data_IF_470380350539
#
_entry.id   IF_470380350539
#
_cell.length_a   1.000
_cell.length_b   1.000
_cell.length_c   1.000
_cell.angle_alpha   90.00
_cell.angle_beta   90.00
_cell.angle_gamma   90.00
#
_symmetry.space_group_name_H-M   'P 1'
#
loop_
_entity.id
_entity.type
_entity.pdbx_description
1 polymer ?
#
# COMPACT_ATOMS: atom_id res chain seq x y z
N UNK A 1 7.49 -65.45 -52.77
CA UNK A 1 5.97 -65.63 -52.65
C UNK A 1 4.90 -65.93 -51.46
N UNK A 2 4.08 -65.05 -51.24
CA UNK A 2 3.61 -65.18 -50.15
C UNK A 2 3.90 -64.43 -49.36
N UNK A 3 2.94 -62.86 -48.90
CA UNK A 3 1.53 -62.90 -48.39
C UNK A 3 1.23 -63.18 -46.90
N UNK A 4 0.94 -62.62 -46.01
CA UNK A 4 -0.19 -61.43 -45.73
C UNK A 4 -1.18 -61.61 -44.56
N UNK A 5 -1.17 -60.52 -43.87
CA UNK A 5 -1.98 -60.77 -42.54
C UNK A 5 -1.95 -61.56 -41.49
N UNK A 6 -2.09 -61.30 -40.41
CA UNK A 6 -2.66 -59.70 -39.53
C UNK A 6 -3.37 -60.30 -38.25
N UNK A 7 -3.93 -59.08 -37.59
CA UNK A 7 -4.70 -59.01 -36.41
C UNK A 7 -4.53 -58.97 -34.89
N UNK A 8 -4.16 -57.72 -34.39
CA UNK A 8 -4.89 -57.10 -33.45
C UNK A 8 -4.30 -58.02 -32.14
N UNK A 9 -4.27 -56.70 -30.97
CA UNK A 9 -5.28 -56.10 -30.20
C UNK A 9 -4.29 -55.02 -29.28
N UNK A 10 -4.48 -54.02 -29.05
CA UNK A 10 -5.62 -53.10 -28.79
C UNK A 10 -5.86 -52.77 -27.09
N UNK A 11 -5.52 -51.44 -26.93
CA UNK A 11 -5.58 -50.73 -25.69
C UNK A 11 -5.16 -51.03 -24.33
N UNK A 12 -4.49 -49.84 -23.89
CA UNK A 12 -5.19 -49.14 -23.22
C UNK A 12 -4.21 -48.01 -22.38
N UNK A 13 -4.23 -46.59 -23.00
CA UNK A 13 -5.54 -45.38 -22.73
C UNK A 13 -5.27 -44.67 -21.68
N UNK A 14 -4.76 -44.37 -20.77
CA UNK A 14 -4.39 -43.12 -19.88
C UNK A 14 -3.93 -42.29 -20.06
N UNK A 15 -4.80 -41.22 -21.46
CA UNK A 15 -5.07 -40.02 -21.22
C UNK A 15 -5.13 -39.43 -19.90
N UNK A 16 -4.53 -39.27 -19.19
CA UNK A 16 -4.89 -38.04 -17.88
C UNK A 16 -5.15 -36.89 -18.76
N UNK A 17 -6.65 -36.28 -18.68
CA UNK A 17 -7.10 -35.53 -18.73
C UNK A 17 -6.55 -34.78 -17.60
N UNK A 18 -5.37 -33.95 -17.32
CA UNK A 18 -5.47 -33.00 -16.29
C UNK A 18 -6.22 -32.11 -16.90
N UNK A 19 -7.51 -31.59 -16.27
CA UNK A 19 -8.27 -30.18 -16.43
C UNK A 19 -7.51 -29.33 -15.85
N UNK A 20 -6.96 -28.43 -16.90
CA UNK A 20 -6.63 -27.30 -16.63
C UNK A 20 -7.47 -26.64 -15.65
N UNK A 21 -6.94 -26.03 -14.56
CA UNK A 21 -7.80 -25.40 -13.90
C UNK A 21 -7.19 -23.88 -14.58
N UNK A 22 -8.45 -23.35 -15.12
CA UNK A 22 -7.63 -22.46 -15.88
C UNK A 22 -7.90 -21.34 -15.01
N UNK A 23 -6.41 -20.85 -15.42
CA UNK A 23 -6.15 -19.96 -13.98
C UNK A 23 -6.69 -18.26 -14.52
N UNK A 24 -7.68 -17.81 -13.39
CA UNK A 24 -8.48 -16.93 -13.67
C UNK A 24 -7.54 -15.73 -14.18
N UNK A 25 -7.77 -14.82 -14.83
CA UNK A 25 -6.97 -13.84 -15.43
C UNK A 25 -7.18 -12.79 -14.04
N UNK A 26 -5.30 -12.28 -14.24
CA UNK A 26 -5.08 -11.13 -12.77
C UNK A 26 -4.64 -10.05 -13.67
N UNK A 27 -4.66 -9.19 -13.34
CA UNK A 27 -4.41 -7.35 -13.23
C UNK A 27 -3.92 -7.33 -11.46
N UNK A 28 -2.81 -7.24 -11.97
CA UNK A 28 -2.30 -6.65 -10.88
C UNK A 28 -1.85 -4.70 -11.28
N UNK A 29 -2.07 -3.65 -10.91
CA UNK A 29 -2.19 -2.12 -10.47
C UNK A 29 -1.22 -1.87 -9.09
N UNK A 30 -1.10 -2.46 -8.01
CA UNK A 30 -0.03 -2.67 -6.83
C UNK A 30 1.36 -2.75 -7.02
N UNK A 31 1.80 -1.93 -6.71
CA UNK A 31 3.52 -2.04 -7.35
C UNK A 31 3.67 -2.03 -8.52
N UNK A 32 2.85 -1.89 -9.43
CA UNK A 32 3.29 -1.74 -11.24
C UNK A 32 2.24 -2.50 -12.01
N UNK A 33 2.24 -2.19 -13.54
CA UNK A 33 1.00 -2.91 -14.36
C UNK A 33 1.38 -3.76 -14.91
N UNK A 34 0.68 -5.21 -14.40
CA UNK A 34 1.03 -6.27 -15.16
C UNK A 34 -0.22 -7.62 -15.22
N UNK A 35 -0.65 -7.59 -16.50
CA UNK A 35 -1.65 -8.55 -16.55
C UNK A 35 -1.18 -10.04 -16.69
N UNK A 36 -1.66 -11.15 -16.17
CA UNK A 36 -1.28 -12.19 -16.21
C UNK A 36 -2.79 -13.44 -17.13
N UNK A 37 -2.31 -14.41 -17.52
CA UNK A 37 -3.70 -14.88 -18.04
C UNK A 37 -3.20 -16.57 -18.36
N UNK A 38 -3.83 -17.53 -17.95
CA UNK A 38 -3.18 -19.31 -17.79
C UNK A 38 -1.70 -18.79 -17.24
N UNK A 39 -1.64 -18.03 -16.28
CA UNK A 39 -0.18 -17.83 -15.63
C UNK A 39 1.17 -17.33 -15.86
N UNK A 40 1.10 -16.74 -17.28
CA UNK A 40 1.77 -16.39 -18.52
C UNK A 40 1.73 -14.70 -18.57
N UNK A 41 2.37 -13.69 -18.00
CA UNK A 41 2.32 -12.74 -18.37
C UNK A 41 2.16 -11.60 -19.96
N UNK A 42 1.61 -10.83 -20.14
CA UNK A 42 0.62 -10.36 -21.37
C UNK A 42 1.31 -9.20 -21.80
N UNK A 43 2.09 -8.62 -22.85
CA UNK A 43 2.20 -7.62 -22.86
C UNK A 43 1.42 -6.65 -23.55
N UNK A 44 0.87 -5.96 -22.88
CA UNK A 44 0.21 -4.90 -23.80
C UNK A 44 0.56 -3.44 -23.80
N UNK A 45 0.51 -2.25 -25.11
CA UNK A 45 0.66 -0.96 -25.46
C UNK A 45 0.32 -0.30 -24.14
N UNK A 46 0.63 1.03 -24.04
CA UNK A 46 1.04 2.11 -22.92
C UNK A 46 -0.61 2.29 -23.03
N UNK A 47 -1.44 2.67 -24.31
CA UNK A 47 -2.66 2.70 -24.35
C UNK A 47 -3.64 1.98 -23.60
N UNK A 48 -3.68 1.05 -24.39
CA UNK A 48 -3.96 -0.56 -23.56
C UNK A 48 -4.10 -0.79 -21.97
N UNK A 49 -3.00 -0.70 -21.80
CA UNK A 49 -2.60 -0.65 -19.99
C UNK A 49 -3.23 0.12 -19.79
N UNK A 50 -3.63 1.50 -20.10
CA UNK A 50 -4.56 2.53 -19.53
C UNK A 50 -5.57 2.57 -19.39
N UNK A 51 -6.07 2.00 -20.68
CA UNK A 51 -7.60 1.72 -20.88
C UNK A 51 -8.17 0.38 -19.24
N UNK A 52 -7.13 -0.37 -19.29
CA UNK A 52 -7.42 -1.04 -18.73
C UNK A 52 -7.02 -1.52 -17.12
N UNK A 53 -6.06 0.01 -16.71
CA UNK A 53 -6.04 0.44 -15.65
C UNK A 53 -7.57 1.11 -14.98
N UNK A 54 -7.90 1.85 -16.02
CA UNK A 54 -8.89 2.32 -15.66
C UNK A 54 -10.22 1.79 -15.38
N UNK A 55 -10.56 0.91 -16.02
CA UNK A 55 -11.48 -0.08 -15.90
C UNK A 55 -11.28 -1.27 -14.51
N UNK A 56 -10.50 -1.15 -13.92
CA UNK A 56 -10.05 -1.77 -13.23
C UNK A 56 -9.85 -1.28 -11.75
N UNK A 57 -10.26 -0.15 -11.72
CA UNK A 57 -10.17 1.02 -10.47
C UNK A 57 -12.02 1.47 -10.55
N UNK A 58 -12.30 1.37 -11.77
CA UNK A 58 -13.94 1.94 -11.89
C UNK A 58 -14.90 1.18 -11.48
N UNK A 59 -14.69 -0.24 -11.94
CA UNK A 59 -15.57 -1.40 -11.53
C UNK A 59 -16.20 -1.77 -10.02
N UNK A 60 -15.14 -0.91 -9.04
CA UNK A 60 -16.16 -0.89 -7.91
C UNK A 60 -16.79 0.30 -7.18
N UNK A 61 -17.30 1.06 -8.24
CA UNK A 61 -18.22 2.25 -8.26
C UNK A 61 -19.66 1.86 -9.14
N UNK A 62 -18.75 1.68 -10.80
CA UNK A 62 -20.05 1.34 -11.48
C UNK A 62 -19.17 0.27 -12.30
N UNK A 63 -20.64 -1.09 -12.94
CA UNK A 63 -20.11 -2.14 -13.27
C UNK A 63 -19.57 -2.29 -15.18
N UNK A 64 -19.92 -0.95 -15.45
CA UNK A 64 -20.00 -0.46 -17.07
C UNK A 64 -19.54 0.84 -17.61
N UNK A 65 -18.54 1.23 -18.20
CA UNK A 65 -18.48 2.63 -18.68
C UNK A 65 -19.19 2.89 -20.29
N UNK A 66 -19.68 4.10 -20.29
CA UNK A 66 -19.74 4.77 -21.67
C UNK A 66 -18.43 5.12 -22.66
N UNK A 67 -18.52 4.09 -23.70
CA UNK A 67 -17.59 4.42 -24.30
C UNK A 67 -17.12 5.67 -24.97
N UNK A 68 -17.98 6.54 -25.35
CA UNK A 68 -17.88 7.93 -25.18
C UNK A 68 -17.37 8.68 -23.63
N UNK A 69 -17.80 8.81 -22.61
CA UNK A 69 -17.41 9.26 -21.32
C UNK A 69 -15.36 8.72 -21.17
N UNK A 70 -15.89 7.45 -21.29
CA UNK A 70 -14.63 6.73 -21.25
C UNK A 70 -13.63 7.09 -21.93
N UNK A 71 -13.16 7.15 -23.60
CA UNK A 71 -12.63 7.95 -24.43
C UNK A 71 -12.08 9.72 -23.97
N UNK A 72 -13.30 10.19 -23.60
CA UNK A 72 -12.79 11.86 -23.27
C UNK A 72 -12.08 11.44 -21.52
N UNK A 73 -12.61 10.89 -20.73
CA UNK A 73 -11.47 10.87 -19.45
C UNK A 73 -10.03 10.54 -19.86
N UNK A 74 -9.79 9.03 -20.25
CA UNK A 74 -8.28 8.87 -20.71
C UNK A 74 -8.10 9.13 -22.28
N UNK A 75 -8.27 10.50 -22.81
CA UNK A 75 -7.73 11.33 -23.45
C UNK A 75 -7.95 13.07 -23.34
N UNK A 76 -8.11 13.70 -22.45
CA UNK A 76 -8.60 14.94 -22.39
C UNK A 76 -8.19 16.12 -22.97
N UNK A 77 -7.28 15.45 -23.40
CA UNK A 77 -6.27 16.85 -24.44
C UNK A 77 -6.40 16.41 -26.32
N UNK A 78 -7.24 15.78 -26.46
CA UNK A 78 -7.75 15.22 -27.57
C UNK A 78 -8.95 15.67 -28.04
N UNK A 79 -9.29 15.55 -29.60
CA UNK A 79 -10.49 15.86 -30.25
C UNK A 79 -11.21 14.21 -29.56
N UNK A 80 -12.76 14.93 -29.76
CA UNK A 80 -13.73 13.57 -29.49
C UNK A 80 -13.35 12.41 -30.09
N UNK A 81 -13.04 12.78 -31.57
CA UNK A 81 -13.32 11.41 -32.80
C UNK A 81 -11.28 11.20 -32.67
N UNK A 82 -10.42 11.82 -32.09
CA UNK A 82 -9.45 10.99 -31.98
C UNK A 82 -9.33 10.26 -30.55
N UNK A 83 -9.99 10.55 -29.24
CA UNK A 83 -10.45 9.93 -28.11
C UNK A 83 -10.98 8.83 -28.42
N UNK A 84 -12.18 8.51 -29.05
CA UNK A 84 -12.99 7.39 -30.06
C UNK A 84 -11.84 6.93 -30.58
N UNK A 85 -11.35 7.45 -31.57
CA UNK A 85 -10.17 6.16 -32.25
C UNK A 85 -9.64 5.85 -31.60
N UNK A 86 -8.89 6.06 -30.69
CA UNK A 86 -7.28 5.83 -29.70
C UNK A 86 -7.98 4.58 -28.68
N UNK A 87 -9.73 5.11 -28.24
CA UNK A 87 -10.01 4.13 -27.33
C UNK A 87 -10.45 2.22 -28.34
N UNK A 88 -10.65 2.62 -29.50
CA UNK A 88 -11.33 1.71 -30.10
C UNK A 88 -9.79 0.47 -30.32
N UNK A 89 -8.69 1.48 -30.75
CA UNK A 89 -7.41 0.33 -31.23
C UNK A 89 -7.27 0.57 -29.60
N UNK A 90 -7.34 0.71 -28.62
CA UNK A 90 -6.78 0.38 -27.26
C UNK A 90 -7.63 -0.74 -27.07
N UNK A 91 -8.50 -0.85 -27.05
CA UNK A 91 -9.97 -2.32 -26.72
C UNK A 91 -9.55 -3.38 -28.06
N UNK A 92 -9.00 -2.90 -29.43
CA UNK A 92 -8.82 -4.29 -30.32
C UNK A 92 -7.78 -4.70 -29.51
N UNK A 93 -6.53 -3.87 -29.57
CA UNK A 93 -5.45 -4.44 -28.76
C UNK A 93 -5.38 -5.77 -27.51
N UNK A 94 -6.37 -5.01 -26.80
CA UNK A 94 -6.73 -5.85 -25.34
C UNK A 94 -7.46 -7.39 -26.26
N UNK A 95 -8.53 -7.17 -26.57
CA UNK A 95 -9.33 -7.85 -26.69
C UNK A 95 -8.42 -9.21 -27.91
N UNK A 96 -6.90 -8.25 -28.50
CA UNK A 96 -6.27 -9.29 -29.47
C UNK A 96 -5.49 -10.50 -28.52
N UNK A 97 -4.88 -9.53 -27.79
CA UNK A 97 -4.16 -10.28 -26.65
C UNK A 97 -4.64 -11.17 -25.17
N UNK A 98 -5.72 -10.96 -24.79
CA UNK A 98 -6.75 -11.50 -24.19
C UNK A 98 -8.45 -11.19 -24.56
N UNK A 99 -8.76 -12.17 -24.91
CA UNK A 99 -10.07 -11.99 -25.48
C UNK A 99 -10.90 -11.87 -24.50
N UNK A 100 -10.76 -12.64 -23.21
CA UNK A 100 -11.89 -12.81 -22.06
C UNK A 100 -11.65 -11.88 -20.85
N UNK A 101 -11.05 -10.99 -21.27
CA UNK A 101 -10.54 -9.58 -20.41
C UNK A 101 -11.91 -8.69 -20.19
N UNK A 102 -12.06 -7.56 -21.59
CA UNK A 102 -13.41 -6.85 -21.43
C UNK A 102 -14.19 -6.98 -22.80
N UNK A 103 -14.93 -6.83 -22.22
CA UNK A 103 -16.30 -6.98 -22.84
C UNK A 103 -17.23 -5.65 -23.25
N UNK A 104 -17.95 -5.36 -24.36
CA UNK A 104 -18.12 -4.23 -24.58
C UNK A 104 -19.54 -4.67 -25.48
N UNK A 105 -20.30 -3.98 -24.97
CA UNK A 105 -21.77 -4.52 -25.29
C UNK A 105 -22.92 -3.10 -25.25
N UNK A 106 -23.81 -2.43 -26.28
CA UNK A 106 -24.67 -1.53 -26.18
C UNK A 106 -24.00 0.09 -26.17
N UNK A 107 -22.87 0.08 -26.39
CA UNK A 107 -21.76 0.80 -26.45
C UNK A 107 -20.92 1.46 -25.18
N UNK A 108 -20.89 0.26 -24.11
CA UNK A 108 -20.68 0.26 -23.02
C UNK A 108 -19.27 -0.66 -22.90
N UNK A 109 -18.31 -0.48 -22.20
CA UNK A 109 -17.31 -1.19 -22.02
C UNK A 109 -17.30 -1.68 -20.36
N UNK A 110 -16.73 -3.10 -20.50
CA UNK A 110 -16.65 -3.73 -18.77
C UNK A 110 -15.93 -4.62 -19.00
N UNK A 111 -15.24 -4.93 -17.66
CA UNK A 111 -14.24 -5.74 -17.33
C UNK A 111 -14.91 -6.94 -16.85
N UNK A 112 -14.59 -8.40 -17.51
CA UNK A 112 -15.07 -9.34 -17.29
C UNK A 112 -15.15 -9.98 -15.65
N UNK A 113 -16.01 -10.82 -15.23
CA UNK A 113 -16.42 -11.12 -14.01
C UNK A 113 -15.32 -12.11 -12.79
N UNK A 114 -14.88 -13.04 -14.08
CA UNK A 114 -13.66 -13.81 -13.65
C UNK A 114 -12.45 -13.27 -13.43
N UNK A 115 -12.24 -12.01 -14.09
CA UNK A 115 -11.03 -11.28 -13.63
C UNK A 115 -10.87 -10.97 -11.86
N UNK A 116 -10.03 -11.41 -11.98
CA UNK A 116 -9.13 -10.36 -10.89
C UNK A 116 -8.31 -9.64 -10.62
N UNK A 117 -8.71 -8.85 -10.15
CA UNK A 117 -7.98 -7.49 -9.91
C UNK A 117 -7.26 -7.29 -8.11
N UNK A 118 -6.24 -7.29 -8.14
CA UNK A 118 -5.36 -6.89 -6.98
C UNK A 118 -6.00 -5.70 -5.90
N UNK A 119 -6.15 -4.44 -6.13
CA UNK A 119 -7.08 -3.51 -5.63
C UNK A 119 -8.12 -3.56 -5.20
N UNK A 120 -9.11 -4.73 -5.79
CA UNK A 120 -10.38 -5.25 -5.52
C UNK A 120 -10.46 -5.77 -4.49
N UNK A 121 -8.94 -7.23 -4.72
CA UNK A 121 -8.65 -7.71 -3.19
C UNK A 121 -8.47 -7.14 -1.93
N UNK A 122 -7.38 -6.10 -2.11
CA UNK A 122 -6.84 -5.45 -1.31
C UNK A 122 -7.67 -4.60 -0.45
N UNK A 123 -8.89 -3.98 -1.28
CA UNK A 123 -10.16 -2.93 -0.75
C UNK A 123 -10.96 -4.14 0.06
N UNK A 124 -11.69 -5.06 -0.23
CA UNK A 124 -12.21 -6.33 0.16
C UNK A 124 -11.53 -6.32 1.65
N UNK A 125 -9.84 -6.74 1.78
CA UNK A 125 -9.27 -7.21 3.01
C UNK A 125 -9.38 -5.63 4.14
N UNK A 126 -9.19 -4.67 3.54
CA UNK A 126 -9.16 -3.48 4.15
C UNK A 126 -10.45 -3.70 4.58
N UNK A 127 -11.40 -3.55 4.00
CA UNK A 127 -13.34 -3.64 4.68
C UNK A 127 -13.85 -4.79 5.54
N UNK A 128 -12.99 -5.77 5.62
CA UNK A 128 -13.28 -6.84 6.46
C UNK A 128 -12.32 -6.80 7.99
N UNK A 129 -11.65 -5.96 8.35
CA UNK A 129 -10.56 -5.23 9.05
C UNK A 129 -11.65 -4.15 9.46
N UNK A 130 -12.25 -3.53 9.02
CA UNK A 130 -12.94 -2.39 8.91
C UNK A 130 -14.37 -2.79 9.83
N UNK A 131 -14.91 -4.44 9.26
CA UNK A 131 -16.26 -4.29 9.76
C UNK A 131 -15.96 -5.72 11.23
N UNK A 132 -15.00 -5.61 11.50
CA UNK A 132 -14.79 -6.38 12.75
C UNK A 132 -14.88 -8.02 12.50
N UNK A 133 -15.10 -8.73 11.43
CA UNK A 133 -15.72 -10.00 11.29
C UNK A 133 -14.81 -10.67 10.63
N UNK A 134 -13.34 -10.87 11.57
CA UNK A 134 -12.30 -11.59 11.26
C UNK A 134 -11.55 -12.47 12.52
N UNK A 135 -11.31 -13.64 12.52
CA UNK A 135 -10.73 -14.22 13.26
C UNK A 135 -9.26 -14.40 13.09
N UNK A 136 -8.88 -13.61 11.57
CA UNK A 136 -7.30 -13.62 11.37
C UNK A 136 -7.05 -12.18 10.84
N UNK A 137 -7.24 -11.05 11.77
CA UNK A 137 -6.42 -9.88 12.29
C UNK A 137 -4.89 -10.10 11.83
N UNK A 138 -3.98 -10.87 11.67
CA UNK A 138 -2.81 -10.53 12.44
C UNK A 138 -1.88 -10.87 10.40
N UNK A 139 -2.39 -12.06 9.75
CA UNK A 139 -2.28 -12.06 8.36
C UNK A 139 -2.19 -11.16 7.52
N UNK A 140 -3.84 -10.62 7.72
CA UNK A 140 -4.50 -9.21 7.24
C UNK A 140 -3.67 -7.75 7.20
N UNK A 141 -3.42 -7.74 8.67
CA UNK A 141 -2.26 -6.84 9.25
C UNK A 141 -0.98 -6.49 7.99
N UNK A 142 -0.14 -7.80 8.37
CA UNK A 142 0.68 -7.88 7.54
C UNK A 142 0.19 -8.02 5.96
N UNK A 143 -0.84 -8.15 5.59
CA UNK A 143 -0.75 -7.95 3.88
C UNK A 143 -0.78 -6.40 3.52
N UNK A 144 -1.48 -5.55 4.27
CA UNK A 144 -1.89 -4.01 4.78
C UNK A 144 -0.48 -3.62 4.62
N UNK A 145 0.58 -4.00 5.74
CA UNK A 145 1.40 -3.64 6.00
C UNK A 145 2.46 -3.46 4.86
N UNK A 146 2.65 -4.09 4.03
CA UNK A 146 2.86 -4.10 2.59
C UNK A 146 2.56 -3.01 1.94
N UNK A 147 3.34 -1.76 1.76
CA UNK A 147 2.99 -0.25 1.16
C UNK A 147 2.86 -1.08 -0.32
N UNK A 148 1.87 -1.20 -0.90
CA UNK A 148 1.72 -1.18 -2.65
C UNK A 148 1.35 0.09 -3.02
N UNK A 149 2.12 1.01 -3.30
CA UNK A 149 1.76 2.08 -4.46
C UNK A 149 1.26 1.48 -5.37
N UNK A 150 -0.37 2.69 -5.58
CA UNK A 150 -0.81 2.25 -6.70
C UNK A 150 -0.25 2.38 -8.24
N UNK A 151 -0.01 1.83 -9.27
CA UNK A 151 0.85 2.12 -10.55
C UNK A 151 1.82 3.11 -10.18
N UNK A 152 2.61 3.23 -9.35
CA UNK A 152 4.03 3.76 -9.35
C UNK A 152 4.62 4.20 -10.86
N UNK A 153 4.75 5.71 -10.62
CA UNK A 153 5.27 6.10 -12.01
C UNK A 153 4.26 6.41 -12.93
N UNK A 154 3.44 6.15 -12.65
CA UNK A 154 2.20 6.51 -13.94
C UNK A 154 1.87 8.13 -13.54
N UNK A 155 2.01 8.98 -14.71
CA UNK A 155 1.11 9.82 -14.18
C UNK A 155 -0.06 10.66 -15.16
N UNK A 156 -1.35 10.54 -14.27
CA UNK A 156 -2.91 10.32 -15.03
C UNK A 156 -3.55 11.12 -13.87
N UNK A 157 -4.15 12.06 -14.06
CA UNK A 157 -5.08 12.79 -12.92
C UNK A 157 -6.30 12.31 -12.38
N UNK A 158 -6.45 11.20 -13.13
CA UNK A 158 -7.92 10.25 -12.49
C UNK A 158 -7.34 9.29 -11.47
N UNK A 159 -6.06 8.99 -11.38
CA UNK A 159 -5.18 8.25 -9.96
C UNK A 159 -4.89 8.87 -9.00
N UNK A 160 -4.88 10.43 -8.79
CA UNK A 160 -5.04 11.00 -8.20
C UNK A 160 -5.88 10.64 -6.60
N UNK A 161 -7.17 10.79 -7.19
CA UNK A 161 -7.70 10.29 -5.92
C UNK A 161 -7.70 9.11 -5.99
N UNK A 162 -7.76 7.75 -6.70
CA UNK A 162 -8.23 6.37 -6.40
C UNK A 162 -6.84 6.12 -5.79
N UNK A 163 -5.45 6.76 -5.79
CA UNK A 163 -4.34 6.38 -4.85
C UNK A 163 -5.12 6.87 -3.13
N UNK A 164 -5.60 8.44 -3.40
CA UNK A 164 -6.00 8.71 -1.86
C UNK A 164 -6.64 8.10 -1.18
N UNK A 165 -7.90 7.41 -1.78
CA UNK A 165 -8.77 6.59 -1.64
C UNK A 165 -8.59 5.29 -0.90
N UNK A 166 -7.71 4.83 -1.98
CA UNK A 166 -6.63 3.71 -1.42
C UNK A 166 -6.33 4.10 -0.09
N UNK A 167 -5.50 4.83 0.10
CA UNK A 167 -4.26 5.11 1.42
C UNK A 167 -5.41 5.49 2.51
N UNK A 168 -6.31 6.35 2.02
CA UNK A 168 -7.16 6.54 3.73
C UNK A 168 -7.85 5.07 3.85
N UNK A 169 -8.12 4.60 3.33
CA UNK A 169 -8.99 2.77 3.24
C UNK A 169 -7.72 2.14 4.10
N UNK A 170 -6.27 2.13 3.88
CA UNK A 170 -6.03 1.37 4.33
C UNK A 170 -5.38 1.94 5.77
N UNK A 171 -4.95 3.24 5.50
CA UNK A 171 -4.71 3.40 7.28
C UNK A 171 -5.71 3.72 8.19
N UNK A 172 -7.17 3.53 7.62
CA UNK A 172 -8.78 3.29 8.78
C UNK A 172 -7.97 1.74 9.00
N UNK A 173 -8.26 1.20 8.22
CA UNK A 173 -8.25 -0.16 8.66
C UNK A 173 -7.09 -1.00 9.72
N UNK A 174 -5.78 -0.17 9.47
CA UNK A 174 -4.71 -0.08 10.52
C UNK A 174 -5.20 0.12 11.47
N UNK A 175 -5.72 1.28 11.70
CA UNK A 175 -5.90 2.10 13.30
C UNK A 175 -6.74 1.13 13.96
N UNK A 176 -7.81 0.92 13.27
CA UNK A 176 -9.19 0.05 13.71
C UNK A 176 -8.52 -1.15 14.13
N UNK A 177 -7.55 -1.80 13.51
CA UNK A 177 -7.09 -3.12 13.55
C UNK A 177 -5.95 -3.31 15.16
N UNK A 178 -5.10 -2.01 15.06
CA UNK A 178 -4.20 -1.70 16.08
C UNK A 178 -5.07 -1.40 17.22
N UNK A 179 -6.16 -0.43 17.19
CA UNK A 179 -6.87 0.02 18.67
C UNK A 179 -7.79 -1.74 19.15
N UNK A 180 -8.40 -2.62 18.02
CA UNK A 180 -8.44 -3.87 18.89
C UNK A 180 -7.56 -4.93 19.35
N UNK A 181 -6.24 -4.69 18.62
CA UNK A 181 -5.03 -5.22 19.41
C UNK A 181 -4.89 -4.61 20.68
N UNK A 182 -4.85 -3.22 20.87
CA UNK A 182 -4.57 -3.29 22.41
C UNK A 182 -6.34 -2.94 22.65
N UNK A 183 -6.89 -3.43 22.71
CA UNK A 183 -7.81 -3.44 23.70
C UNK A 183 -8.02 -5.41 23.67
N UNK A 184 -7.47 -6.38 23.00
CA UNK A 184 -7.16 -7.57 23.27
C UNK A 184 -5.73 -7.68 24.25
N UNK A 185 -5.21 -6.51 24.57
CA UNK A 185 -4.45 -6.95 25.19
C UNK A 185 -2.86 -7.19 24.76
N UNK A 186 -2.70 -6.88 23.42
CA UNK A 186 -1.78 -7.07 22.77
C UNK A 186 -0.93 -6.08 22.80
N UNK A 187 -0.42 -5.21 23.42
CA UNK A 187 0.48 -4.19 23.34
C UNK A 187 1.45 -4.07 22.41
N UNK A 188 2.32 -4.63 22.32
CA UNK A 188 3.24 -5.13 20.94
C UNK A 188 2.73 -4.66 19.42
N UNK A 189 1.87 -5.70 19.75
CA UNK A 189 1.46 -5.67 18.17
C UNK A 189 0.46 -4.40 17.80
N UNK A 190 -0.08 -4.08 18.40
CA UNK A 190 -0.66 -3.20 18.79
C UNK A 190 0.24 -1.83 18.77
N UNK A 191 1.28 -1.34 18.93
CA UNK A 191 2.29 -0.75 19.21
C UNK A 191 3.28 -0.86 17.33
N UNK A 192 3.17 -2.17 16.78
CA UNK A 192 3.89 -2.26 15.78
C UNK A 192 3.21 -1.73 14.68
N UNK A 193 1.46 -1.98 14.54
CA UNK A 193 0.63 -1.69 13.48
C UNK A 193 0.46 -0.18 13.49
N UNK A 194 0.21 0.64 14.81
CA UNK A 194 0.55 2.43 15.06
C UNK A 194 1.37 3.00 14.27
N UNK A 195 2.78 2.44 14.31
CA UNK A 195 3.99 2.86 14.13
C UNK A 195 4.10 3.09 12.63
N UNK A 196 3.40 1.60 12.37
CA UNK A 196 3.19 2.05 10.43
C UNK A 196 2.16 3.24 9.81
N UNK A 197 1.01 3.33 10.90
CA UNK A 197 -0.05 4.53 10.32
C UNK A 197 0.66 5.82 10.80
N UNK A 198 1.84 5.77 12.21
CA UNK A 198 1.96 7.39 12.15
C UNK A 198 3.30 7.78 11.03
N UNK A 199 4.00 6.85 10.61
CA UNK A 199 5.28 6.41 9.73
C UNK A 199 4.44 7.17 8.23
N UNK A 200 3.47 6.84 8.04
CA UNK A 200 2.51 7.06 6.66
C UNK A 200 1.81 8.39 7.20
N UNK A 201 1.01 8.50 7.91
CA UNK A 201 0.57 10.08 8.27
C UNK A 201 0.82 10.23 9.65
N UNK A 202 2.08 11.27 9.45
CA UNK A 202 2.45 11.53 10.82
C UNK A 202 1.52 12.71 11.80
N UNK A 203 1.15 13.32 11.00
CA UNK A 203 0.06 14.35 11.61
C UNK A 203 -1.77 14.20 11.89
N UNK A 204 -1.82 12.48 11.59
CA UNK A 204 -2.71 11.89 11.95
C UNK A 204 -3.16 11.82 13.26
N UNK A 205 -3.89 12.88 14.59
CA UNK A 205 -4.09 12.51 15.60
C UNK A 205 -4.23 11.31 15.92
N UNK A 206 -5.18 10.60 15.44
CA UNK A 206 -6.01 9.96 15.90
C UNK A 206 -5.04 8.27 16.18
N UNK A 207 -4.20 8.62 15.16
CA UNK A 207 -3.24 7.48 15.17
C UNK A 207 -1.87 7.35 16.20
N UNK A 208 -1.50 8.57 16.50
CA UNK A 208 -0.74 9.25 17.59
C UNK A 208 -1.61 8.74 19.06
N UNK A 209 -2.72 9.06 18.66
CA UNK A 209 -3.73 9.03 20.22
C UNK A 209 -3.31 7.41 20.68
N UNK A 210 -3.85 6.98 19.74
CA UNK A 210 -3.85 4.89 19.88
C UNK A 210 -2.56 4.69 20.17
N UNK A 211 -1.31 4.82 19.47
CA UNK A 211 0.14 4.77 20.00
C UNK A 211 0.27 5.09 21.24
N UNK A 212 -0.12 6.07 21.75
CA UNK A 212 0.11 7.05 23.06
C UNK A 212 -0.43 5.81 24.05
N UNK A 213 -1.56 5.79 23.56
CA UNK A 213 -2.37 4.84 24.66
C UNK A 213 -1.81 3.10 24.86
N UNK A 214 -1.08 2.84 23.61
CA UNK A 214 -0.89 1.49 24.21
C UNK A 214 0.76 1.33 24.71
N UNK A 215 1.25 2.45 24.46
CA UNK A 215 2.47 2.10 25.47
C UNK A 215 1.86 2.27 26.86
N UNK A 216 1.15 3.25 27.27
CA UNK A 216 0.58 3.71 28.55
C UNK A 216 -0.28 2.64 28.89
N UNK A 217 -0.91 1.67 28.22
CA UNK A 217 -1.07 0.71 28.75
C UNK A 217 -0.47 -0.94 28.65
N UNK A 218 0.62 -0.93 27.96
CA UNK A 218 1.92 -1.65 28.41
C UNK A 218 2.50 -0.73 29.45
N UNK A 219 2.83 0.25 30.23
CA UNK A 219 3.32 0.37 31.30
C UNK A 219 4.66 1.45 30.84
N UNK A 220 4.70 1.73 29.14
CA UNK A 220 5.89 2.12 29.11
C UNK A 220 5.53 3.98 28.87
N UNK A 221 4.93 4.48 30.15
CA UNK A 221 4.72 5.59 30.32
C UNK A 221 6.02 6.83 29.77
N UNK A 222 7.22 6.60 29.64
CA UNK A 222 8.65 7.60 29.11
C UNK A 222 8.34 7.76 27.80
N UNK A 223 7.94 6.48 26.98
CA UNK A 223 8.10 6.20 25.51
C UNK A 223 6.75 7.09 24.89
N UNK A 224 5.25 6.99 25.55
CA UNK A 224 4.41 7.52 25.62
C UNK A 224 4.27 9.45 25.77
N UNK A 225 4.96 9.44 26.52
CA UNK A 225 5.20 10.78 26.76
C UNK A 225 6.28 11.36 25.82
N UNK A 226 6.98 10.59 25.42
CA UNK A 226 8.22 11.13 24.09
C UNK A 226 7.77 11.18 23.04
N UNK A 227 6.53 10.37 22.85
CA UNK A 227 5.64 10.33 21.60
C UNK A 227 4.54 11.39 21.24
N UNK A 228 4.30 11.73 22.49
CA UNK A 228 3.86 12.93 22.55
C UNK A 228 4.42 14.42 22.43
N UNK A 229 5.44 14.45 22.54
CA UNK A 229 6.49 15.50 22.83
C UNK A 229 6.52 15.95 21.15
N UNK A 230 6.98 14.70 20.55
CA UNK A 230 7.51 14.76 19.04
C UNK A 230 6.30 14.93 18.41
N UNK A 231 5.19 14.56 18.51
CA UNK A 231 3.99 14.94 17.67
C UNK A 231 3.28 16.60 18.26
N UNK A 232 3.84 16.92 19.15
CA UNK A 232 3.59 18.42 19.68
C UNK A 232 4.22 19.17 18.84
N UNK A 233 5.31 18.94 19.34
CA UNK A 233 6.13 19.57 17.98
C UNK A 233 6.34 19.66 16.51
N UNK A 234 5.68 18.32 16.31
CA UNK A 234 5.74 18.15 14.66
C UNK A 234 4.20 19.00 14.15
N UNK A 235 3.30 18.94 14.86
CA UNK A 235 1.87 19.87 14.50
C UNK A 235 2.33 21.23 14.70
N UNK A 236 2.68 21.76 15.50
CA UNK A 236 3.36 23.25 15.31
C UNK A 236 4.00 23.79 14.61
N UNK A 237 5.22 22.88 14.36
CA UNK A 237 5.90 23.37 13.02
C UNK A 237 5.67 23.06 12.05
N UNK A 238 4.48 22.02 11.57
CA UNK A 238 4.28 21.64 10.01
C UNK A 238 2.49 23.16 10.14
N UNK A 239 1.63 22.83 10.90
CA UNK A 239 0.45 23.13 10.69
C UNK A 239 0.20 24.41 12.30
N UNK A 240 1.21 25.29 13.18
CA UNK A 240 0.93 26.35 13.79
C UNK A 240 -0.65 26.13 14.90
N UNK A 241 -0.14 24.10 14.73
CA UNK A 241 -1.26 23.74 15.51
C UNK A 241 -0.84 23.19 16.80
N UNK A 242 -2.05 22.81 18.01
CA UNK A 242 -1.14 21.84 18.84
C UNK A 242 -2.66 20.93 19.12
N UNK A 243 -1.65 19.91 19.69
CA UNK A 243 -2.64 18.68 20.18
C UNK A 243 -4.03 18.75 21.02
N UNK A 244 -4.69 18.34 20.96
CA UNK A 244 -6.12 18.14 21.46
C UNK A 244 -6.52 18.20 22.75
N UNK A 245 -7.53 18.95 23.42
CA UNK A 245 -7.22 18.59 25.25
C UNK A 245 -7.47 17.03 25.34
N UNK A 246 -7.90 16.37 24.96
CA UNK A 246 -7.94 14.98 24.61
C UNK A 246 -7.09 14.26 24.89
N UNK A 247 -5.84 14.60 23.88
CA UNK A 247 -4.36 13.69 24.41
C UNK A 247 -3.44 14.85 25.07
N UNK A 248 -3.71 15.64 25.01
CA UNK A 248 -2.78 16.08 26.70
C UNK A 248 -3.53 15.54 27.48
N UNK A 249 -4.85 15.86 27.90
CA UNK A 249 -5.09 14.63 29.02
C UNK A 249 -4.29 13.33 29.35
N UNK A 250 -4.50 12.71 28.17
CA UNK A 250 -3.64 10.82 28.27
C UNK A 250 -2.28 11.11 28.78
N UNK A 251 -1.80 11.78 28.59
CA UNK A 251 -0.37 11.82 29.12
C UNK A 251 -0.17 13.42 30.37
N UNK A 252 -0.84 13.56 30.68
CA UNK A 252 -1.03 14.47 32.14
C UNK A 252 -0.22 16.24 31.53
N UNK A 253 -0.67 16.11 30.47
CA UNK A 253 -0.36 17.25 29.80
C UNK A 253 -0.85 18.49 29.69
N UNK A 254 -1.02 19.84 30.00
CA UNK A 254 -1.92 21.06 29.76
C UNK A 254 -1.56 21.72 28.49
N UNK A 255 -2.90 21.50 27.99
CA UNK A 255 -3.11 21.95 26.04
C UNK A 255 -2.50 23.84 25.78
N UNK A 256 -1.99 24.57 27.26
CA UNK A 256 -2.03 25.50 27.20
C UNK A 256 -0.29 25.73 27.28
N UNK A 257 0.32 24.88 27.47
CA UNK A 257 1.70 24.88 27.59
C UNK A 257 2.67 24.47 26.40
N UNK A 258 3.17 25.88 25.35
CA UNK A 258 3.91 25.51 24.38
C UNK A 258 4.71 24.23 24.39
N UNK A 259 5.02 23.74 23.37
CA UNK A 259 6.12 22.56 23.29
C UNK A 259 7.46 23.45 22.81
N UNK A 260 7.98 22.84 23.79
CA UNK A 260 9.53 23.54 24.73
C UNK A 260 10.48 23.50 23.59
N UNK A 261 11.02 23.77 22.98
CA UNK A 261 12.09 24.09 22.19
C UNK A 261 13.08 22.63 22.73
N UNK A 262 13.92 21.99 22.03
CA UNK A 262 14.92 20.76 22.62
C UNK A 262 15.84 21.80 23.83
N UNK A 263 15.88 21.52 25.08
CA UNK A 263 17.08 22.10 25.57
C UNK A 263 18.37 21.88 24.96
N UNK A 264 19.03 23.32 24.42
CA UNK A 264 20.33 22.93 24.11
C UNK A 264 21.04 22.62 24.94
N UNK A 265 22.20 21.21 24.56
CA UNK A 265 23.27 20.76 24.96
C UNK A 265 23.36 21.91 26.24
N UNK A 266 23.75 21.77 27.68
CA UNK A 266 24.34 22.77 28.41
C UNK A 266 25.61 22.35 28.29
N UNK A 267 26.23 23.03 27.14
CA UNK A 267 28.12 23.36 27.26
C UNK A 267 28.46 24.05 28.82
N UNK A 268 28.30 23.40 29.93
CA UNK A 268 28.73 23.68 30.97
C UNK A 268 29.56 22.45 31.73
N UNK A 269 30.66 21.78 31.10
CA UNK A 269 31.27 20.57 32.34
C UNK A 269 32.78 22.37 32.65
N UNK A 270 32.01 22.73 33.87
CA UNK A 270 33.27 23.42 34.40
C UNK A 270 34.42 22.33 34.59
N UNK A 271 35.74 22.21 34.36
CA UNK A 271 37.12 22.00 34.52
C UNK A 271 37.35 22.19 36.02
N UNK A 272 36.88 21.04 36.64
CA UNK A 272 37.69 21.15 38.28
C UNK A 272 38.82 20.38 38.12
N UNK A 273 39.88 21.09 38.63
CA UNK A 273 41.91 21.27 38.20
C UNK A 273 42.24 19.69 38.74
N UNK A 274 43.32 19.31 38.44
CA UNK A 274 44.36 18.19 38.46
C UNK A 274 45.32 18.50 38.13
N UNK A 275 46.13 18.77 38.87
CA UNK A 275 47.78 19.08 38.58
C UNK A 275 48.73 17.80 38.70
N UNK A 276 49.40 17.28 37.83
CA UNK A 276 49.99 16.45 37.36
C UNK A 276 51.27 15.95 36.32
N UNK A 277 51.83 16.95 36.30
CA UNK A 277 53.52 16.71 35.48
C UNK A 277 54.18 15.41 35.59
N UNK A 278 53.41 14.58 34.73
CA UNK A 278 55.00 13.23 34.87
C UNK A 278 55.35 13.24 33.29
N UNK A 279 56.72 13.39 33.15
CA UNK A 279 57.39 12.61 32.18
C UNK A 279 57.21 11.32 31.54
N UNK A 280 57.01 11.67 30.44
CA UNK A 280 57.68 10.33 29.68
C UNK A 280 57.85 11.19 27.54
N UNK A 281 58.90 11.64 27.50
CA UNK A 281 59.63 11.45 26.08
C UNK A 281 60.24 9.83 25.86
N UNK A 282 59.54 9.49 24.99
CA UNK A 282 60.13 8.21 24.25
C UNK A 282 60.60 8.90 22.63
N UNK A 283 61.42 9.29 23.22
CA UNK A 283 62.04 9.22 21.87
C UNK A 283 62.08 8.13 20.60
N UNK A 284 61.53 8.36 19.41
CA UNK A 284 62.07 7.19 18.60
C UNK A 284 62.63 8.42 17.04
N UNK A 285 63.25 8.01 16.22
CA UNK A 285 64.00 8.60 15.13
C UNK A 285 63.61 8.20 13.88
N UNK A 286 64.03 9.51 13.19
CA UNK A 286 64.35 9.38 11.47
C UNK A 286 63.55 8.66 10.99
N UNK A 287 62.90 9.56 9.36
CA UNK A 287 63.23 9.20 8.23
C UNK A 287 63.05 10.32 7.59
N UNK A 288 63.95 10.57 7.03
CA UNK A 288 64.36 11.35 5.63
C UNK A 288 63.82 12.84 5.21
N UNK A 289 64.18 13.51 4.72
CA UNK A 289 65.47 13.58 3.89
C UNK A 289 66.06 15.20 4.49
#
# INVERSE_FOLDING_TARGET
MGASEGLRMSATGLQTASASVEAQPLVSLLGGFSVRVGGCSVALPKHSRRVLAYLCLDKAAEQDCDRGILAERLWPDSSAERSRASLRTALWRIRRECPNLVFSENDRVMLADEVTVDVHQYRRHAERLLADKSDCARERVHLMARNCELLPGWDETWLLLAREQLRQLRLHALETSGRRLADEGRYPDAIDVMLMVVAEEPLRETAQSALIEAHLCEGNVIEARRQFELFARMLWTELGMRPSPELCGRVGAHAATRPSAPAQPVSGRRAIAADGSVLARGRNPSLQR
#
